data_IF_426521273148
#
_entry.id   IF_426521273148
#
_cell.length_a   1.000
_cell.length_b   1.000
_cell.length_c   1.000
_cell.angle_alpha   90.00
_cell.angle_beta   90.00
_cell.angle_gamma   90.00
#
_symmetry.space_group_name_H-M   'P 1'
#
loop_
_entity.id
_entity.type
_entity.pdbx_description
1 polymer ?
#
# COMPACT_ATOMS: atom_id res chain seq x y z
N UNK A 1 -4.25 -15.62 -17.34
CA UNK A 1 -3.20 -15.76 -16.45
C UNK A 1 -2.14 -15.22 -16.30
N UNK A 2 -1.94 -13.73 -15.79
CA UNK A 2 -1.10 -13.52 -15.86
C UNK A 2 0.26 -13.57 -14.28
N UNK A 3 -0.81 -14.60 -12.93
CA UNK A 3 -0.25 -14.94 -12.18
C UNK A 3 0.96 -15.91 -11.64
N UNK A 4 1.56 -16.13 -12.93
CA UNK A 4 3.30 -17.18 -12.65
C UNK A 4 4.16 -16.13 -13.99
N UNK A 5 5.14 -15.75 -13.00
CA UNK A 5 6.25 -14.97 -13.54
C UNK A 5 7.18 -16.13 -14.31
N UNK A 6 7.64 -16.18 -15.54
CA UNK A 6 8.70 -17.05 -16.28
C UNK A 6 9.72 -17.67 -14.84
N UNK A 7 10.11 -18.78 -15.39
CA UNK A 7 11.36 -19.18 -14.40
C UNK A 7 12.25 -18.24 -14.90
N UNK A 8 13.02 -17.26 -13.37
CA UNK A 8 13.64 -16.31 -13.01
C UNK A 8 14.84 -17.44 -12.70
N UNK A 9 16.77 -16.72 -13.08
CA UNK A 9 17.58 -17.57 -11.99
C UNK A 9 17.68 -16.03 -11.71
N UNK A 10 18.24 -16.46 -10.10
CA UNK A 10 18.03 -15.48 -9.04
C UNK A 10 19.46 -16.15 -8.16
N UNK A 11 20.60 -15.96 -7.83
CA UNK A 11 22.02 -16.62 -7.49
C UNK A 11 22.18 -17.90 -8.56
N UNK A 12 22.35 -18.61 -7.41
CA UNK A 12 22.17 -20.07 -7.90
C UNK A 12 20.83 -21.13 -8.39
N UNK A 13 19.70 -20.10 -7.76
CA UNK A 13 18.00 -21.11 -7.95
C UNK A 13 17.46 -20.86 -8.95
N UNK A 14 16.67 -21.06 -9.37
CA UNK A 14 15.61 -21.34 -10.49
C UNK A 14 14.31 -20.88 -9.40
N UNK A 15 14.06 -19.63 -10.07
CA UNK A 15 12.99 -18.67 -8.62
C UNK A 15 11.38 -19.15 -10.16
N UNK A 16 10.71 -19.24 -9.13
CA UNK A 16 9.63 -19.14 -10.12
C UNK A 16 7.59 -18.26 -8.97
N UNK A 17 7.26 -17.07 -9.17
CA UNK A 17 6.83 -16.74 -8.59
C UNK A 17 5.38 -16.33 -8.77
N UNK A 18 4.72 -16.37 -7.85
CA UNK A 18 3.03 -16.45 -8.55
C UNK A 18 2.32 -15.76 -7.55
N UNK A 19 0.89 -15.37 -7.89
CA UNK A 19 0.30 -14.57 -7.46
C UNK A 19 0.83 -13.23 -7.09
N UNK A 20 1.25 -12.34 -7.74
CA UNK A 20 2.12 -10.88 -7.60
C UNK A 20 1.23 -10.09 -7.97
N UNK A 21 -0.47 -9.89 -8.53
CA UNK A 21 -1.24 -9.08 -8.87
C UNK A 21 -1.75 -8.05 -7.65
N UNK A 22 -1.62 -8.48 -6.76
CA UNK A 22 -1.71 -7.27 -5.15
C UNK A 22 0.08 -6.44 -5.12
N UNK A 23 1.04 -6.71 -5.33
CA UNK A 23 2.57 -6.11 -5.49
C UNK A 23 2.22 -5.18 -6.97
N UNK A 24 1.97 -5.88 -7.93
CA UNK A 24 2.04 -5.64 -9.21
C UNK A 24 0.87 -4.15 -9.40
N UNK A 25 -0.14 -4.47 -8.74
CA UNK A 25 -1.16 -2.59 -8.48
C UNK A 25 -0.52 -1.80 -7.72
N UNK A 26 0.22 -2.22 -6.60
CA UNK A 26 0.63 -1.26 -6.12
C UNK A 26 2.02 -0.61 -6.58
N UNK A 27 2.67 -1.32 -7.28
CA UNK A 27 3.86 -0.82 -8.23
C UNK A 27 3.61 0.07 -9.75
N UNK A 28 2.26 -0.28 -10.06
CA UNK A 28 1.67 0.39 -11.00
C UNK A 28 1.28 1.49 -10.83
N UNK A 29 0.51 1.92 -9.67
CA UNK A 29 -0.10 3.14 -8.90
C UNK A 29 0.89 4.26 -8.32
N UNK A 30 1.97 3.27 -7.78
CA UNK A 30 3.30 4.49 -7.14
C UNK A 30 3.90 4.67 -8.59
N UNK A 31 4.38 4.03 -9.55
CA UNK A 31 5.00 4.55 -10.86
C UNK A 31 3.92 5.41 -11.66
N UNK A 32 3.01 5.50 -11.54
CA UNK A 32 2.14 6.47 -12.40
C UNK A 32 2.34 7.81 -11.02
N UNK A 33 2.36 7.45 -9.75
CA UNK A 33 2.47 8.81 -9.29
C UNK A 33 3.98 9.47 -9.68
N UNK A 34 5.21 9.03 -10.20
CA UNK A 34 5.80 9.51 -10.24
C UNK A 34 6.09 10.94 -11.57
N UNK A 35 4.91 11.28 -11.70
CA UNK A 35 4.29 12.21 -12.49
C UNK A 35 4.60 13.71 -11.70
N UNK A 36 4.04 13.12 -10.53
CA UNK A 36 4.46 14.52 -9.45
C UNK A 36 5.58 14.24 -8.96
N UNK A 37 6.53 16.04 -9.11
CA UNK A 37 8.08 15.95 -9.08
C UNK A 37 8.35 15.90 -7.71
N UNK A 38 7.59 15.77 -6.54
CA UNK A 38 7.60 15.68 -4.96
C UNK A 38 7.57 14.40 -4.78
N UNK A 39 6.59 13.42 -5.06
CA UNK A 39 6.71 12.19 -5.15
C UNK A 39 8.10 11.95 -5.95
N UNK A 40 8.20 11.98 -7.25
CA UNK A 40 8.98 11.04 -7.80
C UNK A 40 10.64 11.38 -6.90
N UNK A 41 11.01 12.86 -6.14
CA UNK A 41 12.31 13.07 -5.58
C UNK A 41 12.21 12.08 -4.42
N UNK A 42 11.24 11.87 -3.63
CA UNK A 42 10.91 11.06 -2.87
C UNK A 42 11.52 9.44 -2.84
N UNK A 43 10.90 8.94 -4.25
CA UNK A 43 11.71 7.73 -4.29
C UNK A 43 13.18 7.79 -5.38
N UNK A 44 13.01 9.18 -5.57
CA UNK A 44 14.66 9.42 -5.83
C UNK A 44 15.63 9.14 -4.85
N UNK A 45 15.16 9.36 -3.87
CA UNK A 45 16.17 9.51 -2.50
C UNK A 45 16.21 8.47 -1.38
N UNK A 46 14.76 8.00 -1.89
CA UNK A 46 14.85 6.67 -0.89
C UNK A 46 16.01 5.08 -1.28
N UNK A 47 15.71 4.59 0.14
CA UNK A 47 16.86 3.44 0.01
C UNK A 47 16.41 2.29 0.26
N UNK A 48 14.99 2.11 0.48
CA UNK A 48 14.07 0.72 0.65
C UNK A 48 14.28 0.02 -0.97
N UNK A 49 14.12 -1.22 -0.54
CA UNK A 49 14.25 -1.80 -1.89
C UNK A 49 12.69 -1.67 -2.95
N UNK A 50 11.79 -1.46 -2.06
CA UNK A 50 10.15 -1.18 -3.18
C UNK A 50 10.72 -0.06 -3.91
N UNK A 51 10.99 1.27 -3.28
CA UNK A 51 10.70 2.46 -4.22
C UNK A 51 12.45 2.07 -5.20
N UNK A 52 13.21 1.79 -4.83
CA UNK A 52 14.29 1.50 -5.85
C UNK A 52 13.68 0.69 -7.04
N UNK A 53 13.06 -0.37 -6.34
CA UNK A 53 12.44 -1.41 -7.44
C UNK A 53 11.19 -0.07 -8.44
N UNK A 54 10.45 0.45 -7.99
CA UNK A 54 9.67 1.46 -8.51
C UNK A 54 10.42 2.55 -9.26
N UNK A 55 11.46 3.32 -8.71
CA UNK A 55 12.54 3.89 -9.59
C UNK A 55 12.98 3.16 -11.03
N UNK A 56 13.24 1.93 -10.73
CA UNK A 56 13.87 1.09 -11.94
C UNK A 56 13.14 0.73 -12.87
N UNK A 57 11.62 0.51 -12.65
CA UNK A 57 10.80 0.00 -13.13
C UNK A 57 9.79 1.28 -13.95
N UNK A 58 9.64 2.60 -13.82
CA UNK A 58 9.32 3.59 -14.20
C UNK A 58 9.97 3.87 -15.14
N UNK A 59 11.68 3.80 -15.37
CA UNK A 59 12.71 3.87 -15.88
C UNK A 59 13.21 2.98 -17.54
N UNK A 60 12.93 1.34 -16.95
CA UNK A 60 12.76 0.76 -17.55
C UNK A 60 11.88 -0.24 -18.26
N UNK A 61 10.31 -0.10 -17.60
CA UNK A 61 9.32 -0.98 -17.75
C UNK A 61 9.44 -2.64 -17.44
N UNK A 62 8.33 -3.12 -17.90
CA UNK A 62 8.31 -4.53 -17.59
C UNK A 62 9.19 -5.25 -18.36
N UNK A 63 11.11 -5.53 -17.99
CA UNK A 63 12.04 -6.16 -18.44
C UNK A 63 12.10 -7.35 -17.65
N UNK A 64 13.29 -8.54 -18.05
CA UNK A 64 13.46 -9.62 -17.28
C UNK A 64 14.50 -9.72 -15.92
N UNK A 65 14.89 -7.45 -15.84
CA UNK A 65 15.43 -7.23 -14.92
C UNK A 65 14.62 -6.78 -13.74
N UNK A 66 13.71 -6.02 -14.23
CA UNK A 66 12.54 -5.97 -13.40
C UNK A 66 12.05 -7.36 -12.79
N UNK A 67 11.53 -8.20 -13.30
CA UNK A 67 11.05 -9.27 -12.88
C UNK A 67 12.01 -10.05 -11.49
N UNK A 68 12.92 -10.14 -12.04
CA UNK A 68 14.05 -10.41 -11.05
C UNK A 68 14.41 -9.70 -10.18
N UNK A 69 14.46 -8.17 -9.94
CA UNK A 69 13.99 -7.16 -8.20
C UNK A 69 13.14 -7.84 -7.80
N UNK A 70 11.59 -8.27 -8.76
CA UNK A 70 10.28 -8.41 -8.04
C UNK A 70 10.30 -9.74 -7.37
N UNK A 71 11.10 -10.72 -7.94
CA UNK A 71 11.24 -11.94 -7.34
C UNK A 71 11.91 -11.69 -6.03
N UNK A 72 13.51 -10.99 -5.99
CA UNK A 72 14.02 -11.17 -5.03
C UNK A 72 13.34 -10.25 -3.81
N UNK A 73 12.65 -9.03 -4.37
CA UNK A 73 11.94 -8.26 -3.02
C UNK A 73 10.60 -9.06 -2.50
N UNK A 74 10.22 -9.99 -3.25
CA UNK A 74 9.05 -11.12 -2.74
C UNK A 74 9.40 -11.92 -1.98
N UNK A 75 10.41 -12.93 -2.04
CA UNK A 75 11.30 -13.42 -1.70
C UNK A 75 11.41 -13.10 -0.16
N UNK A 76 11.38 -12.07 0.59
CA UNK A 76 11.93 -11.59 1.32
C UNK A 76 10.97 -11.39 2.39
N UNK A 77 9.62 -11.70 2.08
CA UNK A 77 8.47 -12.06 2.66
C UNK A 77 8.16 -12.42 3.19
N UNK A 78 8.56 -12.95 4.12
CA UNK A 78 8.52 -14.45 4.85
C UNK A 78 7.11 -15.20 5.62
N UNK A 79 6.25 -14.37 5.19
CA UNK A 79 4.71 -15.07 4.95
C UNK A 79 4.34 -15.69 3.71
N UNK A 80 5.15 -15.39 2.95
CA UNK A 80 5.26 -15.94 1.66
C UNK A 80 5.51 -17.72 1.76
N UNK A 81 4.34 -18.79 1.07
CA UNK A 81 5.05 -19.94 0.80
C UNK A 81 6.33 -20.36 -0.11
N UNK A 82 7.10 -21.15 0.20
CA UNK A 82 8.46 -21.56 -0.17
C UNK A 82 8.23 -22.62 -0.85
N UNK A 83 8.59 -23.46 -1.62
CA UNK A 83 9.05 -24.95 -1.59
C UNK A 83 10.44 -24.93 -2.21
N UNK A 84 10.98 -26.12 -2.17
CA UNK A 84 11.87 -26.03 -1.87
C UNK A 84 12.64 -27.27 -2.71
N UNK A 85 11.93 -27.29 -4.02
CA UNK A 85 13.11 -28.13 -5.28
C UNK A 85 13.74 -27.92 -6.01
N UNK A 86 13.94 -28.07 -6.96
CA UNK A 86 15.06 -27.77 -8.05
C UNK A 86 14.83 -26.46 -8.25
N UNK A 87 13.46 -26.06 -8.10
CA UNK A 87 12.95 -24.70 -8.64
C UNK A 87 12.58 -24.24 -7.10
N UNK A 88 13.05 -22.87 -6.42
CA UNK A 88 12.20 -22.23 -5.56
C UNK A 88 10.68 -21.80 -5.98
N UNK A 89 9.88 -22.56 -5.58
CA UNK A 89 8.30 -22.05 -6.27
C UNK A 89 7.83 -20.41 -4.61
N UNK A 90 7.56 -19.42 -5.20
CA UNK A 90 7.13 -18.37 -3.97
C UNK A 90 5.83 -18.13 -4.79
N UNK A 91 5.06 -18.14 -3.27
CA UNK A 91 3.11 -18.11 -3.27
C UNK A 91 3.00 -16.96 -2.97
N UNK A 92 2.77 -15.67 -3.59
CA UNK A 92 3.12 -14.34 -2.87
C UNK A 92 1.42 -13.76 -2.80
N UNK A 93 0.44 -14.67 -2.85
CA UNK A 93 -0.85 -14.52 -2.27
C UNK A 93 -0.90 -13.93 -0.76
N UNK A 94 -1.19 -12.50 -0.92
CA UNK A 94 -1.62 -11.88 0.14
C UNK A 94 -2.61 -10.65 -0.20
N UNK A 95 -2.70 -10.24 0.98
CA UNK A 95 -4.18 -9.27 1.11
C UNK A 95 -3.18 -8.18 1.00
N UNK A 96 -3.32 -7.16 0.42
CA UNK A 96 -3.02 -5.75 -0.20
C UNK A 96 -2.39 -4.88 1.18
N UNK A 97 -3.33 -4.97 2.26
CA UNK A 97 -2.59 -4.41 3.72
C UNK A 97 -1.81 -5.19 4.41
N UNK A 98 -1.35 -5.95 4.27
CA UNK A 98 -0.48 -7.33 5.04
C UNK A 98 0.57 -6.85 3.67
N UNK A 99 0.78 -6.94 2.45
CA UNK A 99 1.76 -6.47 1.66
C UNK A 99 2.38 -5.16 1.96
N UNK A 100 1.61 -4.22 2.00
CA UNK A 100 2.16 -2.67 2.30
C UNK A 100 2.94 -2.43 3.74
N UNK A 101 2.25 -3.36 4.64
CA UNK A 101 3.46 -3.26 6.16
C UNK A 101 4.59 -4.11 5.79
N UNK A 102 4.78 -4.73 4.55
CA UNK A 102 6.12 -5.60 4.71
C UNK A 102 7.11 -4.56 3.14
N UNK A 103 6.28 -4.11 2.58
CA UNK A 103 7.12 -3.93 1.16
C UNK A 103 7.38 -1.93 1.86
N UNK A 104 6.49 -1.61 2.63
CA UNK A 104 7.49 -0.14 3.15
C UNK A 104 7.58 -0.27 4.82
N UNK A 105 8.40 -0.44 5.16
CA UNK A 105 9.07 -1.06 6.43
C UNK A 105 9.27 0.70 7.24
N UNK A 106 9.52 2.04 6.51
CA UNK A 106 10.03 2.87 6.40
C UNK A 106 9.00 4.24 5.82
N UNK A 107 8.28 3.60 5.45
CA UNK A 107 7.43 4.89 4.16
C UNK A 107 6.09 4.62 5.06
N UNK A 108 5.80 5.18 6.43
CA UNK A 108 4.55 4.83 6.91
C UNK A 108 3.16 6.04 5.78
N UNK A 109 2.23 5.83 5.94
CA UNK A 109 1.28 7.16 5.65
C UNK A 109 0.91 7.41 6.67
N UNK A 110 0.75 6.73 7.89
CA UNK A 110 0.30 8.04 9.17
C UNK A 110 1.38 7.56 9.89
N UNK A 111 1.67 8.53 11.06
CA UNK A 111 2.45 8.58 12.43
C UNK A 111 1.74 9.18 13.47
N UNK A 112 1.55 8.56 14.53
CA UNK A 112 0.87 9.10 15.49
C UNK A 112 1.55 8.52 16.66
N UNK A 113 1.50 9.55 17.86
CA UNK A 113 2.49 9.77 18.82
C UNK A 113 1.18 9.96 19.99
N UNK A 114 1.64 9.63 20.80
CA UNK A 114 0.20 9.62 21.91
C UNK A 114 1.15 10.11 23.24
N UNK A 115 0.97 11.04 23.29
CA UNK A 115 1.94 11.92 25.11
C UNK A 115 1.17 11.17 25.95
N UNK A 116 1.28 10.83 27.01
CA UNK A 116 0.67 10.98 28.30
C UNK A 116 1.30 12.13 29.25
N UNK A 117 0.17 13.09 29.60
CA UNK A 117 0.10 14.67 29.97
C UNK A 117 0.66 14.30 31.52
N UNK A 118 0.30 13.34 32.48
CA UNK A 118 0.53 12.91 33.68
C UNK A 118 2.20 12.29 34.18
N UNK A 119 2.16 10.84 33.10
CA UNK A 119 3.78 10.15 33.50
C UNK A 119 5.17 10.83 31.75
N UNK A 120 4.37 11.32 31.29
CA UNK A 120 5.35 11.72 29.71
C UNK A 120 5.54 10.57 29.23
N UNK A 121 5.51 9.54 29.17
CA UNK A 121 5.49 7.80 28.53
C UNK A 121 4.86 8.55 27.29
N UNK A 122 5.67 8.75 25.97
CA UNK A 122 5.25 8.62 25.05
C UNK A 122 5.26 7.00 24.33
N UNK A 123 3.95 6.94 23.32
CA UNK A 123 3.45 5.78 22.28
C UNK A 123 3.74 6.34 20.87
N UNK A 124 4.67 5.80 20.25
CA UNK A 124 4.72 5.81 18.43
C UNK A 124 4.18 4.91 18.07
N UNK A 125 2.84 5.19 16.93
CA UNK A 125 2.46 4.24 16.46
C UNK A 125 2.21 4.35 14.82
N UNK A 126 2.82 3.60 13.93
CA UNK A 126 3.53 3.82 12.70
C UNK A 126 2.62 2.85 11.64
N UNK A 127 1.63 3.24 10.81
CA UNK A 127 1.17 2.15 9.59
C UNK A 127 1.36 3.00 8.51
N UNK A 128 1.27 1.58 7.74
CA UNK A 128 1.14 1.84 6.09
C UNK A 128 -0.36 2.18 5.74
N UNK A 129 -1.66 1.73 6.44
CA UNK A 129 -2.89 2.13 6.22
C UNK A 129 -3.61 3.08 7.29
N UNK A 130 -3.61 3.94 6.51
CA UNK A 130 -4.64 5.00 7.62
C UNK A 130 -6.29 4.39 7.61
N UNK A 131 -6.19 4.70 8.70
CA UNK A 131 -7.61 3.91 9.14
C UNK A 131 -8.75 5.44 8.90
N UNK A 132 -10.51 5.00 8.31
CA UNK A 132 -11.19 5.98 8.57
C UNK A 132 -12.36 5.14 9.16
N UNK A 133 -13.27 6.26 9.09
CA UNK A 133 -14.40 5.70 9.80
C UNK A 133 -15.83 5.20 8.46
N UNK A 134 -16.06 4.51 8.51
CA UNK A 134 -16.59 3.51 7.52
C UNK A 134 -18.10 4.07 7.90
N UNK A 135 -18.62 4.16 8.67
CA UNK A 135 -19.81 4.82 9.09
C UNK A 135 -20.27 5.87 8.48
N UNK A 136 -19.13 7.14 8.25
CA UNK A 136 -19.12 8.12 7.52
C UNK A 136 -19.06 8.11 6.14
N UNK A 137 -17.98 7.42 5.22
CA UNK A 137 -18.19 6.78 4.29
C UNK A 137 -19.60 5.69 3.71
N UNK A 138 -19.98 5.11 4.48
CA UNK A 138 -21.10 4.23 4.13
C UNK A 138 -22.52 5.41 3.98
N UNK A 139 -22.74 6.53 4.74
CA UNK A 139 -23.83 7.55 4.74
C UNK A 139 -23.44 8.71 3.86
N UNK A 140 -22.01 8.77 3.56
CA UNK A 140 -21.57 10.30 2.26
C UNK A 140 -21.18 10.09 1.16
N UNK A 141 -20.63 8.72 1.19
CA UNK A 141 -19.56 8.05 0.20
C UNK A 141 -18.17 8.96 0.68
N UNK A 142 -16.94 8.86 -0.11
CA UNK A 142 -16.05 9.30 -0.42
C UNK A 142 -15.71 10.83 -0.67
N UNK A 143 -17.16 11.65 -0.79
CA UNK A 143 -17.44 12.86 -0.60
C UNK A 143 -16.75 13.46 1.06
N UNK A 144 -17.41 13.03 1.75
CA UNK A 144 -16.20 12.93 3.32
C UNK A 144 -15.42 12.12 3.70
N UNK A 145 -14.51 11.88 3.05
CA UNK A 145 -13.57 10.96 2.88
C UNK A 145 -12.52 11.76 3.87
N UNK A 146 -12.22 13.39 3.92
CA UNK A 146 -11.31 13.96 5.07
C UNK A 146 -11.87 13.80 6.48
N UNK A 147 -13.43 13.93 6.83
CA UNK A 147 -13.66 13.83 8.10
C UNK A 147 -13.92 12.22 8.53
N UNK A 148 -14.18 11.34 7.63
CA UNK A 148 -13.87 9.58 7.82
C UNK A 148 -12.43 9.59 8.47
N UNK A 149 -11.71 10.25 7.33
CA UNK A 149 -9.91 9.85 7.88
C UNK A 149 -9.88 10.30 9.74
N UNK A 150 -10.47 11.31 9.79
CA UNK A 150 -10.08 12.78 10.74
C UNK A 150 -10.92 12.13 12.18
N UNK A 151 -12.06 11.48 11.71
CA UNK A 151 -12.93 10.34 13.05
C UNK A 151 -12.18 9.53 12.66
N UNK A 152 -12.31 8.36 11.99
CA UNK A 152 -11.17 6.75 11.86
C UNK A 152 -10.05 6.67 13.45
N UNK A 153 -9.42 7.91 13.43
CA UNK A 153 -8.25 8.06 14.25
C UNK A 153 -8.88 8.10 15.95
N UNK A 154 -10.65 7.93 16.13
CA UNK A 154 -10.42 8.76 17.32
C UNK A 154 -10.73 7.87 18.21
N UNK A 155 -9.72 6.92 18.80
CA UNK A 155 -9.39 6.02 20.05
C UNK A 155 -8.60 7.17 21.05
N UNK A 156 -9.54 7.29 21.84
CA UNK A 156 -8.99 7.93 23.32
C UNK A 156 -7.99 7.09 23.70
N UNK A 157 -6.48 6.99 23.41
CA UNK A 157 -5.71 6.92 24.09
C UNK A 157 -5.37 6.62 25.67
N UNK A 158 -5.38 5.92 26.45
CA UNK A 158 -5.13 5.33 27.66
C UNK A 158 -3.52 5.45 27.88
N UNK A 159 -2.77 5.73 28.73
CA UNK A 159 -1.56 5.56 29.05
C UNK A 159 -1.49 4.07 29.63
N UNK A 160 -0.35 3.27 28.84
CA UNK A 160 -0.29 2.35 29.18
C UNK A 160 0.19 1.63 31.01
N UNK A 161 0.70 2.77 31.27
CA UNK A 161 1.55 3.23 32.51
C UNK A 161 0.71 3.76 33.95
N UNK A 162 0.30 4.69 33.51
CA UNK A 162 -0.92 4.86 34.41
C UNK A 162 -2.56 5.34 34.33
N UNK A 163 -3.24 4.59 33.21
CA UNK A 163 -4.24 4.31 32.35
C UNK A 163 -5.00 6.11 32.24
N UNK A 164 -4.10 7.01 32.13
CA UNK A 164 -4.85 8.63 31.95
C UNK A 164 -4.55 8.30 30.64
N UNK A 165 -5.32 9.84 30.45
CA UNK A 165 -5.61 9.92 28.74
C UNK A 165 -4.44 10.32 28.13
N UNK A 166 -4.21 10.41 27.02
CA UNK A 166 -3.12 10.68 26.53
C UNK A 166 -3.72 12.00 24.88
N UNK A 167 -2.43 12.89 24.96
CA UNK A 167 -2.95 13.57 23.99
C UNK A 167 -2.56 13.07 23.07
N UNK A 168 -2.77 13.30 21.59
CA UNK A 168 -2.40 12.60 19.78
C UNK A 168 -1.88 13.81 19.27
N UNK A 169 -0.67 13.52 18.57
CA UNK A 169 -0.75 13.90 17.37
C UNK A 169 -0.42 13.43 16.29
N UNK A 170 -0.69 13.64 14.97
CA UNK A 170 -0.55 12.64 13.87
C UNK A 170 0.12 13.62 12.64
N UNK A 171 0.99 12.54 12.15
CA UNK A 171 1.84 13.06 11.16
C UNK A 171 1.75 12.30 9.95
N UNK A 172 1.11 12.93 8.55
CA UNK A 172 0.88 11.81 7.17
C UNK A 172 2.50 12.00 6.60
N UNK A 173 2.39 10.49 5.97
CA UNK A 173 3.25 10.44 4.84
C UNK A 173 3.60 10.80 3.87
N UNK A 174 4.23 10.78 2.89
CA UNK A 174 4.71 11.02 1.05
C UNK A 174 3.37 10.23 0.39
N UNK A 175 2.93 9.55 0.69
CA UNK A 175 1.75 8.23 0.18
C UNK A 175 0.80 7.94 1.41
N UNK A 176 -0.43 7.70 0.82
CA UNK A 176 -1.69 7.58 1.68
C UNK A 176 -1.95 6.29 1.13
N UNK A 177 -2.29 5.45 1.66
CA UNK A 177 -3.16 4.38 1.67
C UNK A 177 -4.54 3.69 2.30
N UNK A 178 -5.34 3.89 1.90
CA UNK A 178 -6.85 4.17 2.40
C UNK A 178 -7.22 2.68 2.44
N UNK A 179 -7.76 1.66 3.06
CA UNK A 179 -8.77 0.61 2.86
C UNK A 179 -10.42 0.93 3.31
N UNK A 180 -11.16 0.45 2.25
CA UNK A 180 -12.41 0.67 2.49
C UNK A 180 -13.37 -0.69 1.96
N UNK A 181 -13.59 -0.84 2.95
CA UNK A 181 -15.04 -2.06 2.38
C UNK A 181 -16.13 -1.28 1.36
N UNK A 182 -16.18 -0.08 1.29
CA UNK A 182 -17.44 0.82 0.72
C UNK A 182 -17.38 0.81 -0.92
N UNK A 183 -17.99 0.12 -1.72
CA UNK A 183 -18.49 0.08 -3.00
C UNK A 183 -19.00 1.38 -3.62
N UNK A 184 -18.11 2.13 -4.49
CA UNK A 184 -18.54 3.32 -4.88
C UNK A 184 -17.97 3.28 -6.44
N UNK A 185 -18.43 4.42 -7.44
CA UNK A 185 -17.94 4.66 -8.49
C UNK A 185 -16.54 5.14 -8.53
N UNK A 186 -15.45 4.94 -8.85
CA UNK A 186 -14.35 5.66 -9.32
C UNK A 186 -14.35 6.95 -9.66
N UNK A 187 -15.23 7.60 -10.41
CA UNK A 187 -15.02 9.09 -10.10
C UNK A 187 -15.79 9.92 -8.77
N UNK A 188 -16.72 8.91 -8.24
CA UNK A 188 -17.04 9.80 -6.97
C UNK A 188 -15.94 9.58 -5.79
N UNK A 189 -15.10 9.18 -6.17
CA UNK A 189 -13.69 9.03 -5.16
C UNK A 189 -12.79 10.66 -5.78
N UNK A 190 -12.86 11.47 -4.42
CA UNK A 190 -12.44 13.18 -4.67
C UNK A 190 -10.66 12.48 -5.55
N UNK A 191 -10.49 14.05 -5.92
CA UNK A 191 -9.25 14.05 -6.81
C UNK A 191 -8.20 14.63 -5.92
N UNK A 192 -8.43 14.98 -5.13
CA UNK A 192 -7.58 15.44 -3.85
C UNK A 192 -8.25 15.63 -2.83
N UNK A 193 -7.60 15.57 -1.99
CA UNK A 193 -7.91 15.61 -0.47
C UNK A 193 -6.94 16.39 0.35
N UNK A 194 -7.02 17.32 1.18
CA UNK A 194 -6.38 17.97 2.25
C UNK A 194 -6.22 17.50 3.77
N UNK A 195 -5.07 17.28 3.91
CA UNK A 195 -4.56 16.80 5.53
C UNK A 195 -3.83 17.48 6.08
N UNK A 196 -4.56 18.22 7.32
CA UNK A 196 -3.87 19.35 7.97
C UNK A 196 -3.22 20.17 6.90
N UNK A 197 -2.17 20.73 6.56
CA UNK A 197 -0.86 21.73 5.36
C UNK A 197 -1.03 20.99 4.52
N UNK A 198 -1.03 19.47 4.33
CA UNK A 198 -0.72 19.21 3.29
C UNK A 198 -1.70 18.30 1.80
N UNK A 199 -1.47 18.91 1.03
CA UNK A 199 -2.26 18.35 -0.29
C UNK A 199 -1.90 16.85 -1.00
N UNK A 200 -3.02 16.01 -1.07
CA UNK A 200 -3.13 14.69 -1.52
C UNK A 200 -3.80 14.60 -2.84
N UNK A 201 -3.15 13.82 -3.92
CA UNK A 201 -3.54 13.70 -4.91
C UNK A 201 -4.02 12.06 -5.29
N UNK A 202 -5.17 11.87 -5.49
CA UNK A 202 -5.64 10.37 -5.42
C UNK A 202 -4.69 10.19 -6.73
N UNK A 203 -4.04 9.06 -7.16
CA UNK A 203 -3.31 8.54 -8.54
C UNK A 203 -4.12 6.89 -8.78
N UNK A 204 -4.68 6.15 -7.56
CA UNK A 204 -5.35 5.01 -8.34
C UNK A 204 -5.81 4.51 -7.03
N UNK A 205 -6.30 3.10 -7.65
CA UNK A 205 -7.34 2.53 -6.79
C UNK A 205 -7.29 0.79 -6.99
N UNK A 206 -6.75 0.06 -6.22
CA UNK A 206 -6.28 -1.32 -6.31
C UNK A 206 -8.20 -2.04 -6.22
N UNK A 207 -8.55 -2.76 -6.61
CA UNK A 207 -9.70 -3.53 -6.84
C UNK A 207 -9.67 -4.89 -6.73
N UNK A 208 -10.24 -5.35 -5.80
CA UNK A 208 -10.13 -7.19 -5.87
C UNK A 208 -11.39 -7.45 -6.27
N UNK A 209 -11.02 -8.91 -6.90
CA UNK A 209 -11.56 -9.56 -8.17
C UNK A 209 -11.99 -10.76 -7.41
N UNK A 210 -12.91 -11.40 -6.33
CA UNK A 210 -12.83 -12.10 -5.84
C UNK A 210 -14.34 -12.60 -5.40
N UNK A 211 -14.51 -14.10 -5.07
CA UNK A 211 -15.99 -14.09 -4.48
C UNK A 211 -15.62 -13.85 -3.26
N UNK A 212 -16.69 -13.77 -1.93
CA UNK A 212 -16.85 -13.73 -0.85
C UNK A 212 -16.42 -14.75 0.13
N UNK A 213 -15.71 -15.72 0.10
CA UNK A 213 -15.30 -17.52 0.19
C UNK A 213 -13.92 -17.10 0.94
N UNK A 214 -13.79 -17.93 2.09
CA UNK A 214 -12.40 -17.77 2.56
C UNK A 214 -11.66 -19.13 2.03
N UNK A 215 -12.10 -19.53 0.66
CA UNK A 215 -11.66 -20.13 -0.49
C UNK A 215 -11.49 -19.67 -2.15
N UNK A 216 -11.84 -18.01 -1.74
CA UNK A 216 -11.47 -17.47 -3.16
C UNK A 216 -9.94 -17.40 -3.32
N UNK A 217 -9.04 -18.11 -4.82
CA UNK A 217 -7.91 -17.24 -5.06
C UNK A 217 -8.20 -16.07 -5.58
N UNK A 218 -8.78 -14.64 -4.78
CA UNK A 218 -9.02 -14.07 -5.86
C UNK A 218 -7.92 -13.02 -6.58
N UNK A 219 -8.22 -11.60 -7.21
CA UNK A 219 -7.32 -10.96 -8.24
C UNK A 219 -7.20 -10.08 -8.18
N UNK A 220 -5.97 -8.56 -8.16
CA UNK A 220 -6.20 -7.66 -7.95
C UNK A 220 -5.51 -6.71 -9.46
N UNK A 221 -6.47 -5.60 -9.34
CA UNK A 221 -6.42 -4.47 -11.04
C UNK A 221 -6.00 -3.50 -10.31
N UNK A 222 -4.66 -2.36 -11.10
CA UNK A 222 -4.97 -1.51 -10.28
C UNK A 222 -5.45 -0.19 -11.59
N UNK A 223 -6.25 0.49 -10.93
CA UNK A 223 -7.02 1.52 -11.70
C UNK A 223 -6.38 3.00 -11.75
N UNK A 224 -5.49 3.16 -12.57
CA UNK A 224 -5.33 4.38 -12.53
C UNK A 224 -5.88 5.90 -12.98
N UNK A 225 -5.93 6.84 -12.42
CA UNK A 225 -6.53 7.95 -12.58
C UNK A 225 -5.19 8.91 -13.97
N UNK A 226 -5.64 8.73 -14.81
CA UNK A 226 -5.42 9.78 -15.89
C UNK A 226 -6.18 10.84 -16.34
N UNK A 227 -6.07 12.10 -15.39
CA UNK A 227 -7.33 12.70 -15.87
C UNK A 227 -8.47 12.82 -15.09
N UNK A 228 -9.27 12.69 -16.48
CA UNK A 228 -11.23 12.52 -16.57
C UNK A 228 -11.20 11.31 -16.67
N UNK A 229 -9.57 10.34 -17.53
CA UNK A 229 -9.89 8.78 -17.67
C UNK A 229 -9.62 7.55 -17.15
N UNK A 230 -9.66 6.36 -16.38
CA UNK A 230 -9.22 5.74 -15.91
C UNK A 230 -8.48 4.21 -17.07
N UNK A 231 -7.39 3.63 -16.55
CA UNK A 231 -6.80 2.91 -17.15
C UNK A 231 -6.53 1.94 -16.46
N UNK A 232 -6.73 0.54 -16.97
CA UNK A 232 -6.96 -0.12 -15.57
C UNK A 232 -5.58 -1.20 -16.37
N UNK A 233 -4.42 -1.62 -15.18
CA UNK A 233 -3.50 -2.44 -15.01
C UNK A 233 -4.22 -4.14 -14.59
N UNK A 234 -3.74 -4.85 -15.60
CA UNK A 234 -4.05 -6.27 -14.90
C UNK A 234 -2.67 -7.04 -15.13
N UNK A 235 -2.14 -7.26 -13.64
CA UNK A 235 -0.79 -7.30 -13.64
C UNK A 235 0.28 -6.23 -14.28
N UNK A 236 1.22 -6.99 -14.52
CA UNK A 236 2.94 -5.95 -14.59
C UNK A 236 3.37 -6.83 -16.31
#
# INVERSE_FOLDING_TARGET
NGNISPVLKVGSSNIIVKNTCSFDSIVQILAAACIYDKFKETVDIATTDTFKFIKSFVQLGPTKKIYKTRAEILKNVTYFLQDTLDIVTIDALSNIVNLCEYIFPENYSYIEICTCQTCHNIKIVKKCILPVNEEILNKYGYAKIVDAIEEGKVLKFRCSKCNEECFTSVSYGVQLFIESSITTALNDIPFSIQLNKQHYTHIGCIVYHGQNSQTSIGHYTAHIRNGTNWIVYDDM
#
